data_IF_440196170175
#
_entry.id   IF_440196170175
#
_cell.length_a   1.000
_cell.length_b   1.000
_cell.length_c   1.000
_cell.angle_alpha   90.00
_cell.angle_beta   90.00
_cell.angle_gamma   90.00
#
_symmetry.space_group_name_H-M   'P 1'
#
loop_
_entity.id
_entity.type
_entity.pdbx_description
1 polymer ?
#
# COMPACT_ATOMS: atom_id res chain seq x y z
N UNK A 1 -11.29 -8.21 -24.80
CA UNK A 1 -11.60 -7.51 -24.48
C UNK A 1 -10.36 -5.80 -24.16
N UNK A 2 -10.88 -5.01 -24.45
CA UNK A 2 -10.20 -3.59 -24.76
C UNK A 2 -10.36 -3.12 -23.68
N UNK A 3 -9.04 -1.89 -22.62
CA UNK A 3 -9.09 -1.44 -22.00
C UNK A 3 -10.51 -0.52 -21.41
N UNK A 4 -10.93 0.21 -22.76
CA UNK A 4 -12.21 0.94 -23.32
C UNK A 4 -13.40 0.44 -23.05
N UNK A 5 -13.75 -0.69 -22.74
CA UNK A 5 -14.98 -1.49 -22.21
C UNK A 5 -14.90 -1.11 -20.90
N UNK A 6 -14.18 -1.30 -20.27
CA UNK A 6 -14.43 -0.93 -18.81
C UNK A 6 -13.65 0.63 -18.45
N UNK A 7 -14.01 1.89 -19.06
CA UNK A 7 -14.22 3.01 -19.21
C UNK A 7 -15.62 3.23 -18.28
N UNK A 8 -15.36 4.18 -17.72
CA UNK A 8 -17.13 4.73 -17.08
C UNK A 8 -16.89 6.09 -16.46
N UNK A 9 -17.83 7.43 -16.11
CA UNK A 9 -17.52 8.39 -15.80
C UNK A 9 -17.43 8.64 -14.19
N UNK A 10 -16.19 8.66 -13.43
CA UNK A 10 -16.36 8.97 -12.24
C UNK A 10 -15.98 9.97 -11.84
N UNK A 11 -17.26 11.01 -11.16
CA UNK A 11 -16.45 12.13 -10.77
C UNK A 11 -15.72 11.83 -9.45
N UNK A 12 -14.67 13.17 -9.29
CA UNK A 12 -13.80 12.82 -8.25
C UNK A 12 -14.47 13.09 -6.76
N UNK A 13 -15.11 13.59 -6.84
CA UNK A 13 -16.27 14.08 -5.71
C UNK A 13 -16.75 12.80 -4.78
N UNK A 14 -16.79 12.19 -5.88
CA UNK A 14 -17.58 10.42 -5.44
C UNK A 14 -16.28 9.57 -4.80
N UNK A 15 -15.03 9.90 -5.27
CA UNK A 15 -14.20 8.50 -4.29
C UNK A 15 -13.76 9.47 -3.17
N UNK A 16 -13.95 8.64 -2.39
CA UNK A 16 -13.40 8.53 -1.21
C UNK A 16 -12.26 8.31 -0.47
N UNK A 17 -11.92 9.59 0.20
CA UNK A 17 -10.34 9.79 0.77
C UNK A 17 -10.10 9.43 1.77
N UNK A 18 -11.23 9.35 2.82
CA UNK A 18 -11.47 8.71 3.61
C UNK A 18 -12.58 7.96 4.42
N UNK A 19 -11.88 6.95 4.76
CA UNK A 19 -13.31 5.87 5.23
C UNK A 19 -14.67 6.32 5.98
N UNK A 20 -15.78 5.84 5.81
CA UNK A 20 -16.64 6.00 6.76
C UNK A 20 -16.83 5.73 8.17
N UNK A 21 -16.44 7.16 9.38
CA UNK A 21 -16.04 6.72 10.40
C UNK A 21 -16.62 5.16 10.99
N UNK A 22 -17.79 5.18 10.72
CA UNK A 22 -18.70 3.95 10.98
C UNK A 22 -18.62 3.06 9.75
N UNK A 23 -17.98 2.26 9.97
CA UNK A 23 -17.72 1.41 8.94
C UNK A 23 -19.01 0.34 8.15
N UNK A 24 -20.04 0.20 9.26
CA UNK A 24 -20.81 -0.60 9.15
C UNK A 24 -22.13 0.06 8.45
N UNK A 25 -21.76 1.71 8.50
CA UNK A 25 -22.97 2.55 8.11
C UNK A 25 -22.59 3.03 6.57
N UNK A 26 -21.71 2.37 5.80
CA UNK A 26 -21.24 2.42 4.55
C UNK A 26 -22.47 2.17 3.41
N UNK A 27 -22.75 2.43 2.14
CA UNK A 27 -23.57 2.34 1.28
C UNK A 27 -23.62 0.63 0.94
N UNK A 28 -24.56 -0.01 0.60
CA UNK A 28 -24.35 -1.19 -0.18
C UNK A 28 -25.17 -0.90 -1.07
N UNK A 29 -24.14 -1.94 -2.67
CA UNK A 29 -24.89 -1.88 -4.01
C UNK A 29 -25.34 -3.13 -4.21
N UNK A 30 -26.19 -3.77 -4.06
CA UNK A 30 -26.80 -5.17 -4.54
C UNK A 30 -26.90 -5.10 -5.93
N UNK A 31 -25.96 -5.85 -6.58
CA UNK A 31 -26.94 -6.93 -8.15
C UNK A 31 -27.14 -8.05 -8.13
N UNK A 32 -28.28 -8.30 -8.80
CA UNK A 32 -28.39 -9.40 -8.44
C UNK A 32 -27.87 -9.92 -10.16
N UNK A 33 -27.08 -11.16 -9.96
CA UNK A 33 -26.10 -11.40 -11.48
C UNK A 33 -27.32 -11.64 -12.53
N UNK A 34 -28.17 -12.54 -12.46
CA UNK A 34 -29.40 -12.89 -13.83
C UNK A 34 -30.03 -11.44 -14.34
N UNK A 35 -30.55 -11.00 -13.43
CA UNK A 35 -31.43 -10.18 -13.88
C UNK A 35 -30.86 -8.53 -14.25
N UNK A 36 -29.61 -8.52 -13.93
CA UNK A 36 -28.85 -7.05 -13.42
C UNK A 36 -29.74 -5.93 -12.53
N UNK A 37 -30.77 -6.56 -11.67
CA UNK A 37 -31.14 -5.56 -11.27
C UNK A 37 -30.44 -4.96 -9.72
N UNK A 38 -30.87 -4.17 -9.53
CA UNK A 38 -29.80 -2.86 -8.38
C UNK A 38 -30.89 -2.71 -7.32
N UNK A 39 -30.23 -2.71 -6.03
CA UNK A 39 -31.20 -2.30 -5.19
C UNK A 39 -29.75 -1.76 -4.32
N UNK A 40 -30.51 -0.78 -2.88
CA UNK A 40 -29.23 0.39 -2.57
C UNK A 40 -29.93 0.24 -1.38
N UNK A 41 -28.51 0.25 -0.40
CA UNK A 41 -28.87 -0.33 1.08
C UNK A 41 -27.98 0.32 1.89
N UNK A 42 -27.74 -0.95 3.01
CA UNK A 42 -26.62 -0.34 3.80
C UNK A 42 -25.79 -1.14 4.20
N UNK A 43 -24.81 -1.32 4.85
CA UNK A 43 -23.87 -2.89 5.06
C UNK A 43 -24.23 -3.60 5.88
N UNK A 44 -24.70 -3.34 7.26
CA UNK A 44 -25.98 -4.26 7.87
C UNK A 44 -26.39 -5.09 7.31
N UNK A 45 -27.33 -4.58 6.08
CA UNK A 45 -28.48 -5.51 5.40
C UNK A 45 -28.02 -6.59 4.51
N UNK A 46 -26.03 -6.57 4.63
CA UNK A 46 -25.89 -7.74 4.24
C UNK A 46 -26.23 -9.05 5.18
N UNK A 47 -26.44 -8.89 6.26
CA UNK A 47 -26.71 -10.50 6.99
C UNK A 47 -28.66 -10.85 6.57
N UNK A 48 -29.31 -9.80 6.16
CA UNK A 48 -30.67 -10.30 5.45
C UNK A 48 -29.87 -11.11 3.58
N UNK A 49 -28.73 -11.04 3.50
CA UNK A 49 -28.45 -11.40 2.20
C UNK A 49 -27.94 -12.93 2.15
N UNK A 50 -27.36 -13.42 3.44
CA UNK A 50 -26.57 -14.77 3.78
C UNK A 50 -27.90 -16.23 4.11
N UNK A 51 -27.42 -17.18 3.72
CA UNK A 51 -28.63 -18.02 3.91
C UNK A 51 -27.27 -19.16 5.09
N UNK A 52 -28.46 -19.77 5.90
CA UNK A 52 -27.80 -20.97 6.54
C UNK A 52 -26.85 -21.92 6.06
N UNK A 53 -25.59 -22.22 6.08
CA UNK A 53 -24.99 -22.54 5.01
C UNK A 53 -23.84 -22.25 4.21
N UNK A 54 -24.27 -20.65 4.12
CA UNK A 54 -22.74 -19.81 3.21
C UNK A 54 -21.70 -19.82 4.12
N UNK A 55 -20.38 -19.79 3.42
CA UNK A 55 -18.94 -19.42 3.74
C UNK A 55 -18.69 -18.27 3.68
N UNK A 56 -18.41 -16.98 4.55
CA UNK A 56 -17.77 -15.96 4.09
C UNK A 56 -16.03 -16.32 4.41
N UNK A 57 -15.70 -16.02 3.14
CA UNK A 57 -14.09 -15.77 3.19
C UNK A 57 -13.62 -14.50 2.83
N UNK A 58 -13.03 -14.20 4.39
CA UNK A 58 -12.10 -13.05 4.58
C UNK A 58 -10.47 -12.77 4.18
N UNK A 59 -10.18 -12.29 3.58
CA UNK A 59 -8.55 -12.36 3.21
C UNK A 59 -8.20 -11.29 4.56
N UNK A 60 -7.77 -11.71 4.96
CA UNK A 60 -6.43 -11.08 6.48
C UNK A 60 -5.10 -11.13 6.14
N UNK A 61 -4.91 -10.00 5.28
CA UNK A 61 -3.62 -9.34 4.75
C UNK A 61 -2.94 -8.75 5.57
N UNK A 62 -2.28 -8.98 5.99
CA UNK A 62 -0.66 -7.98 7.15
C UNK A 62 -0.30 -7.22 5.70
N UNK A 63 -0.89 -6.02 6.05
CA UNK A 63 0.35 -4.80 5.25
C UNK A 63 1.30 -4.57 6.05
N UNK A 64 2.77 -4.58 5.21
CA UNK A 64 3.84 -4.53 5.82
C UNK A 64 3.76 -2.85 5.74
N UNK A 65 4.29 -2.02 6.42
CA UNK A 65 4.69 -0.64 6.37
C UNK A 65 5.87 -0.39 4.56
N UNK A 66 5.70 -0.68 3.99
CA UNK A 66 6.85 -1.20 2.96
C UNK A 66 7.15 0.45 2.00
N UNK A 67 6.81 1.50 2.37
CA UNK A 67 7.12 2.60 1.89
C UNK A 67 7.98 3.27 2.70
N UNK A 68 9.00 3.79 2.50
CA UNK A 68 9.98 4.35 3.14
C UNK A 68 10.38 5.94 2.16
N UNK A 69 10.76 6.83 2.96
CA UNK A 69 11.38 8.07 2.66
C UNK A 69 12.47 8.12 2.85
N UNK A 70 13.19 8.83 2.24
CA UNK A 70 14.24 9.34 2.63
C UNK A 70 15.24 9.99 1.45
N UNK A 71 16.48 10.33 1.70
CA UNK A 71 17.51 11.07 0.71
C UNK A 71 18.22 10.15 0.15
N UNK A 72 19.61 10.16 -1.10
CA UNK A 72 20.87 9.85 -1.22
C UNK A 72 21.98 10.68 0.05
N UNK A 73 22.95 9.92 0.15
CA UNK A 73 23.87 10.65 1.00
C UNK A 73 24.40 11.76 -0.02
N UNK A 74 24.38 11.95 -1.29
CA UNK A 74 24.65 12.72 -2.09
C UNK A 74 23.74 13.95 -2.07
N UNK A 75 22.75 14.04 -1.43
CA UNK A 75 21.59 14.57 -1.81
C UNK A 75 20.86 14.52 -2.58
N UNK A 76 19.29 14.73 -2.35
CA UNK A 76 18.09 14.24 -3.36
C UNK A 76 17.64 13.73 -3.22
N UNK A 77 15.76 13.89 -2.47
CA UNK A 77 14.83 13.36 -1.79
C UNK A 77 14.64 12.04 -2.80
N UNK A 78 14.49 10.77 -2.04
CA UNK A 78 14.52 9.01 -2.42
C UNK A 78 12.92 9.06 -2.17
N UNK A 79 11.93 8.27 -2.61
CA UNK A 79 11.01 7.47 -2.13
C UNK A 79 11.20 5.81 -2.29
N UNK A 80 10.92 4.89 -1.60
CA UNK A 80 11.35 3.52 -1.69
C UNK A 80 9.79 2.86 -1.41
N UNK A 81 9.50 2.19 -2.44
CA UNK A 81 8.37 1.45 -2.19
C UNK A 81 8.72 -0.12 -2.27
N UNK A 82 8.81 -0.97 -1.36
CA UNK A 82 9.03 -2.42 -1.13
C UNK A 82 8.28 -2.97 -1.57
N UNK A 83 8.92 -4.17 -2.68
CA UNK A 83 8.18 -5.02 -3.10
C UNK A 83 8.02 -6.44 -2.57
N UNK A 84 9.44 -7.05 -2.56
CA UNK A 84 9.52 -7.93 -1.99
C UNK A 84 11.06 -7.79 -0.74
N UNK A 85 11.09 -8.27 0.43
CA UNK A 85 12.12 -9.05 0.96
C UNK A 85 13.05 -10.24 0.19
N UNK A 86 14.22 -10.10 0.39
CA UNK A 86 15.44 -11.36 -0.57
C UNK A 86 15.58 -11.97 1.28
N UNK A 87 16.22 -11.53 2.20
CA UNK A 87 16.26 -11.73 3.16
C UNK A 87 16.22 -11.49 4.48
N UNK A 88 17.00 -11.45 5.23
CA UNK A 88 16.80 -10.66 6.42
C UNK A 88 17.68 -8.94 6.32
N UNK A 89 18.39 -8.32 5.34
CA UNK A 89 19.29 -7.56 5.18
C UNK A 89 18.89 -6.38 3.99
N UNK A 90 18.04 -7.80 2.94
CA UNK A 90 18.03 -6.96 1.38
C UNK A 90 16.65 -6.70 0.80
N UNK A 91 16.15 -6.20 0.28
CA UNK A 91 14.61 -5.65 -0.14
C UNK A 91 14.98 -5.69 -1.91
N UNK A 92 13.98 -5.75 -2.07
CA UNK A 92 13.77 -5.57 -3.54
C UNK A 92 12.75 -4.14 -3.56
N UNK A 93 12.98 -3.31 -4.26
CA UNK A 93 12.06 -1.65 -4.11
C UNK A 93 11.95 -1.23 -5.42
N UNK A 94 10.85 -0.64 -5.64
CA UNK A 94 11.02 0.63 -6.57
C UNK A 94 11.55 1.60 -6.02
N UNK A 95 12.03 2.62 -6.63
CA UNK A 95 12.69 4.07 -6.01
C UNK A 95 12.78 4.95 -6.86
N UNK A 96 11.68 5.97 -6.12
CA UNK A 96 11.20 7.33 -6.82
C UNK A 96 12.74 8.39 -6.79
N UNK A 97 13.28 8.66 -7.45
CA UNK A 97 13.92 9.70 -7.17
C UNK A 97 14.16 10.74 -8.68
N UNK A 98 14.65 12.16 -8.50
CA UNK A 98 15.04 12.96 -10.08
C UNK A 98 16.25 12.78 -10.59
N UNK A 99 17.32 11.37 -9.99
CA UNK A 99 18.13 10.45 -10.88
C UNK A 99 18.16 9.28 -10.02
N UNK A 100 18.32 8.52 -10.52
CA UNK A 100 18.38 6.68 -9.91
C UNK A 100 19.30 7.16 -9.32
N UNK A 101 19.48 5.74 -8.25
CA UNK A 101 20.74 5.81 -7.59
C UNK A 101 21.65 4.48 -8.26
N UNK A 102 22.70 4.63 -8.00
CA UNK A 102 23.54 3.42 -8.51
C UNK A 102 24.29 2.55 -7.77
N UNK A 103 24.10 1.06 -8.00
CA UNK A 103 25.28 0.62 -7.09
C UNK A 103 26.07 1.02 -6.34
N UNK A 104 26.34 0.46 -4.82
CA UNK A 104 26.99 1.82 -4.19
C UNK A 104 26.58 3.02 -3.37
N UNK A 105 25.31 3.03 -4.10
CA UNK A 105 25.27 4.71 -3.68
C UNK A 105 24.48 4.13 -2.08
N UNK A 106 25.30 5.19 -1.20
CA UNK A 106 24.39 5.57 -0.18
C UNK A 106 23.02 6.27 0.49
N UNK A 107 22.05 5.42 1.00
CA UNK A 107 20.60 5.91 1.37
C UNK A 107 20.32 6.51 2.81
N UNK A 108 20.09 7.34 3.36
CA UNK A 108 19.63 7.86 4.45
C UNK A 108 18.14 7.44 4.57
N UNK A 109 17.69 6.72 5.40
CA UNK A 109 16.16 6.57 4.98
C UNK A 109 15.91 6.49 6.44
N UNK A 110 14.20 6.52 6.52
CA UNK A 110 13.62 7.36 7.69
C UNK A 110 12.94 8.81 7.95
N UNK A 111 12.56 9.00 8.30
CA UNK A 111 12.24 10.77 8.43
C UNK A 111 13.10 11.47 9.21
N UNK A 112 13.88 10.69 10.07
CA UNK A 112 15.03 11.36 10.71
C UNK A 112 16.20 11.08 10.12
N UNK A 113 16.31 10.45 8.68
CA UNK A 113 17.57 9.77 8.53
C UNK A 113 18.10 9.08 8.71
N UNK A 114 17.72 8.30 10.00
CA UNK A 114 18.57 7.32 11.31
C UNK A 114 18.98 6.01 10.26
N UNK A 115 18.52 5.89 9.42
CA UNK A 115 18.57 4.26 8.63
C UNK A 115 19.82 4.46 7.52
N UNK A 116 20.90 3.95 7.73
CA UNK A 116 21.87 3.60 6.66
C UNK A 116 21.11 2.11 5.82
N UNK A 117 21.06 2.34 4.13
CA UNK A 117 21.05 1.64 3.11
C UNK A 117 21.79 1.92 1.80
N UNK A 118 22.41 0.68 1.16
CA UNK A 118 23.17 0.75 0.50
C UNK A 118 22.30 0.37 -0.98
N UNK A 119 22.10 0.82 -2.28
CA UNK A 119 21.94 0.15 -3.19
C UNK A 119 22.88 -0.46 -3.81
N UNK A 120 22.90 -1.76 -4.03
CA UNK A 120 23.76 -2.89 -4.41
C UNK A 120 23.65 -3.52 -5.75
N UNK A 121 22.16 -3.32 -6.20
CA UNK A 121 22.31 -4.21 -7.31
C UNK A 121 21.13 -3.91 -7.98
N UNK A 122 20.77 -3.07 -9.86
CA UNK A 122 19.57 -3.34 -10.23
C UNK A 122 19.26 -4.82 -10.84
N UNK A 123 18.02 -4.30 -10.52
CA UNK A 123 17.16 -5.73 -11.88
C UNK A 123 15.99 -5.34 -12.12
N UNK A 124 16.47 -4.54 -13.52
CA UNK A 124 15.00 -4.18 -14.56
C UNK A 124 15.01 -2.56 -13.45
N UNK A 125 13.74 -2.53 -13.57
CA UNK A 125 12.77 -1.47 -12.74
C UNK A 125 12.96 -1.42 -11.59
N UNK A 126 13.60 -2.59 -10.48
CA UNK A 126 13.85 -2.62 -9.35
C UNK A 126 15.75 -2.54 -8.77
N UNK A 127 15.45 -1.75 -7.58
CA UNK A 127 16.47 -1.82 -6.59
C UNK A 127 16.81 -2.83 -6.08
N UNK A 128 18.05 -3.65 -5.62
CA UNK A 128 18.44 -4.46 -4.20
C UNK A 128 18.63 -3.01 -3.47
N UNK A 129 18.25 -3.43 -2.56
CA UNK A 129 18.88 -2.53 -1.20
C UNK A 129 19.16 -3.16 -0.17
N UNK A 130 20.53 -3.35 0.61
CA UNK A 130 20.74 -3.67 2.05
C UNK A 130 20.80 -2.49 2.82
N UNK A 131 20.24 -3.00 4.21
CA UNK A 131 20.18 -2.34 5.10
C UNK A 131 21.35 -2.74 6.13
N UNK A 132 22.15 -1.65 6.17
CA UNK A 132 23.37 -1.20 7.17
C UNK A 132 23.29 -1.13 8.41
N UNK A 133 22.14 -1.87 9.34
CA UNK A 133 21.53 -1.94 10.91
C UNK A 133 21.56 -3.18 11.17
N UNK A 134 21.95 -3.46 12.58
CA UNK A 134 21.88 -4.59 13.21
C UNK A 134 20.27 -5.39 13.51
N UNK A 135 19.59 -4.17 13.06
CA UNK A 135 18.22 -5.38 13.40
C UNK A 135 17.84 -5.84 11.31
N UNK A 136 16.97 -7.02 12.16
CA UNK A 136 16.09 -7.26 10.21
C UNK A 136 15.30 -6.26 9.96
N UNK A 137 15.33 -6.45 8.68
CA UNK A 137 14.51 -5.90 7.57
C UNK A 137 13.15 -5.38 8.19
N UNK A 138 12.63 -6.01 8.10
CA UNK A 138 10.90 -6.36 9.10
C UNK A 138 10.82 -5.70 10.11
N UNK A 139 12.17 -5.35 10.80
CA UNK A 139 11.84 -4.51 12.23
C UNK A 139 11.99 -3.26 11.57
N UNK A 140 12.88 -2.94 11.10
CA UNK A 140 13.24 -1.40 9.94
C UNK A 140 11.69 -0.80 9.52
N UNK A 141 11.04 -2.15 8.49
CA UNK A 141 10.58 -1.07 7.87
C UNK A 141 8.75 -0.82 9.15
N UNK A 142 8.71 -1.74 10.13
CA UNK A 142 7.82 -1.39 11.02
C UNK A 142 8.16 -0.01 11.70
N UNK A 143 9.49 0.18 11.96
CA UNK A 143 9.81 0.99 12.72
C UNK A 143 9.82 2.44 12.13
N UNK A 144 10.10 2.42 10.75
CA UNK A 144 10.47 3.68 9.99
C UNK A 144 9.08 3.80 8.81
N UNK A 145 8.63 3.08 8.68
CA UNK A 145 7.74 2.92 7.52
C UNK A 145 6.36 3.48 7.48
N UNK A 146 6.05 3.80 6.13
CA UNK A 146 4.40 4.02 5.87
C UNK A 146 3.93 3.43 5.34
N UNK A 147 2.71 3.11 5.40
CA UNK A 147 1.19 2.84 5.25
C UNK A 147 1.27 3.15 3.68
N UNK A 148 1.42 1.97 2.74
CA UNK A 148 1.48 2.44 1.09
C UNK A 148 0.16 2.57 0.96
N UNK A 149 -0.26 3.94 1.09
CA UNK A 149 -1.65 4.28 0.14
C UNK A 149 -1.44 3.74 -1.35
N UNK A 150 -2.91 3.50 -1.36
CA UNK A 150 -3.34 3.46 -3.36
C UNK A 150 -2.71 4.88 -3.79
N UNK A 151 -2.44 4.99 -5.27
CA UNK A 151 -2.13 6.33 -5.85
C UNK A 151 -3.28 7.06 -6.04
N UNK A 152 -4.34 7.02 -5.84
CA UNK A 152 -5.83 7.69 -5.99
C UNK A 152 -5.87 8.40 -4.69
N UNK A 153 -5.31 8.43 -3.24
CA UNK A 153 -5.45 8.90 -1.86
C UNK A 153 -3.79 9.65 -2.02
N UNK A 154 -4.03 10.64 -2.30
CA UNK A 154 -2.96 12.00 -1.84
C UNK A 154 -3.33 12.47 -0.66
N UNK A 155 -2.75 11.96 0.19
CA UNK A 155 -2.23 12.38 1.59
C UNK A 155 -1.38 11.65 2.45
N UNK A 156 -0.89 11.62 3.04
CA UNK A 156 0.07 10.88 4.71
C UNK A 156 -0.72 9.77 4.92
N UNK A 157 0.08 8.60 5.08
CA UNK A 157 -0.80 7.39 6.32
C UNK A 157 -1.03 8.23 7.59
N UNK A 158 -1.95 7.74 8.35
CA UNK A 158 -2.71 7.87 9.45
C UNK A 158 -2.52 6.69 10.12
N UNK A 159 -2.97 6.76 11.57
CA UNK A 159 -2.90 5.58 12.57
C UNK A 159 -4.32 4.46 11.97
N UNK A 160 -4.93 4.87 11.60
CA UNK A 160 -6.04 4.18 11.19
C UNK A 160 -5.94 3.93 9.75
N UNK A 161 -4.83 4.04 8.85
CA UNK A 161 -4.64 2.99 8.16
C UNK A 161 -3.10 1.73 8.26
N UNK A 162 -2.92 1.76 9.64
CA UNK A 162 -2.38 0.29 10.23
C UNK A 162 -3.01 -0.38 11.02
N UNK A 163 -3.62 0.03 11.35
CA UNK A 163 -5.14 -0.82 11.67
C UNK A 163 -5.90 -2.20 10.74
N UNK A 164 -5.58 -3.26 10.51
CA UNK A 164 -6.24 -4.38 10.61
C UNK A 164 -7.46 -4.63 10.51
N UNK A 165 -8.27 -4.22 9.46
CA UNK A 165 -9.61 -4.42 10.05
C UNK A 165 -9.83 -5.49 10.46
N UNK A 166 -10.07 -5.59 12.35
CA UNK A 166 -10.24 -6.49 13.29
C UNK A 166 -12.09 -6.65 13.15
#
# INVERSE_FOLDING_TARGET
MRVTDFSFELPESLIAHYPQPERSRCRLLSLEGPTGALTHGTFTDLLDKLNPGDLLVFNNTRVIPARLFGRKASGGKIEVLVERMLDDKRILAHIRASKAPKPGTELLLGDDESIHATMTARHGALFEVEFNDPRPVLDILNAIGHMPLPPYIDRPDEDFDYVLVT
#
